data_IF_343178306905
#
_entry.id   IF_343178306905
#
_cell.length_a   1.000
_cell.length_b   1.000
_cell.length_c   1.000
_cell.angle_alpha   90.00
_cell.angle_beta   90.00
_cell.angle_gamma   90.00
#
_symmetry.space_group_name_H-M   'P 1'
#
loop_
_entity.id
_entity.type
_entity.pdbx_description
1 polymer ?
#
# COMPACT_ATOMS: atom_id res chain seq x y z
N UNK A 1 45.32 -8.42 -9.45
CA UNK A 1 44.19 -9.10 -9.02
C UNK A 1 42.91 -9.18 -9.82
N UNK A 2 42.77 -9.60 -10.52
CA UNK A 2 41.08 -9.31 -11.30
C UNK A 2 40.22 -8.71 -10.27
N UNK A 3 40.00 -7.83 -10.89
CA UNK A 3 39.42 -6.32 -10.40
C UNK A 3 37.57 -6.36 -10.59
N UNK A 4 36.99 -7.59 -9.48
CA UNK A 4 35.14 -7.55 -9.34
C UNK A 4 34.86 -6.55 -9.33
N UNK A 5 34.67 -5.52 -10.49
CA UNK A 5 33.95 -4.70 -10.91
C UNK A 5 32.40 -4.91 -11.69
N UNK A 6 31.79 -3.47 -11.55
CA UNK A 6 30.07 -3.70 -12.69
C UNK A 6 30.17 -4.65 -12.92
N UNK A 7 31.19 -4.69 -14.30
CA UNK A 7 31.30 -5.92 -14.92
C UNK A 7 30.69 -7.59 -15.08
N UNK A 8 31.63 -7.81 -13.76
CA UNK A 8 31.42 -9.22 -12.91
C UNK A 8 29.63 -9.62 -12.62
N UNK A 9 29.72 -8.24 -11.70
CA UNK A 9 28.05 -8.16 -10.88
C UNK A 9 27.03 -8.67 -12.15
N UNK A 10 27.45 -7.65 -13.06
CA UNK A 10 26.14 -7.77 -14.29
C UNK A 10 26.50 -8.98 -14.65
N UNK A 11 27.56 -10.07 -14.88
CA UNK A 11 27.56 -11.62 -15.67
C UNK A 11 27.13 -12.40 -14.29
N UNK A 12 26.91 -11.97 -13.42
CA UNK A 12 26.41 -13.12 -12.44
C UNK A 12 25.20 -12.69 -11.93
N UNK A 13 24.60 -11.11 -12.24
CA UNK A 13 23.03 -11.07 -12.06
C UNK A 13 22.56 -11.84 -13.27
N UNK A 14 23.15 -11.76 -14.49
CA UNK A 14 22.32 -12.76 -15.70
C UNK A 14 22.19 -13.88 -15.82
N UNK A 15 23.29 -14.91 -14.67
CA UNK A 15 23.40 -16.19 -14.90
C UNK A 15 22.26 -16.61 -13.79
N UNK A 16 22.11 -15.59 -13.16
CA UNK A 16 21.08 -15.87 -11.77
C UNK A 16 19.72 -15.43 -12.32
N UNK A 17 19.45 -14.42 -12.99
CA UNK A 17 18.28 -14.27 -13.93
C UNK A 17 18.13 -15.26 -15.06
N UNK A 18 18.90 -15.64 -15.49
CA UNK A 18 19.02 -17.35 -16.39
C UNK A 18 17.91 -18.53 -15.34
N UNK A 19 18.85 -18.84 -14.53
CA UNK A 19 18.28 -19.83 -13.54
C UNK A 19 16.97 -19.76 -12.64
N UNK A 20 16.69 -18.13 -12.23
CA UNK A 20 15.93 -18.18 -11.57
C UNK A 20 14.03 -17.25 -12.22
N UNK A 21 15.09 -17.22 -13.70
CA UNK A 21 14.06 -16.38 -14.42
C UNK A 21 13.54 -15.01 -14.24
N UNK A 22 12.78 -14.65 -15.59
CA UNK A 22 13.10 -13.11 -15.68
C UNK A 22 11.64 -12.86 -14.72
N UNK A 23 11.02 -13.54 -14.35
CA UNK A 23 9.61 -13.06 -13.68
C UNK A 23 9.65 -13.36 -12.11
N UNK A 24 10.93 -14.43 -11.40
CA UNK A 24 10.55 -14.72 -10.06
C UNK A 24 11.43 -13.37 -9.67
N UNK A 25 13.11 -12.74 -10.13
CA UNK A 25 13.61 -11.50 -9.25
C UNK A 25 12.61 -10.82 -9.05
N UNK A 26 11.61 -10.41 -9.89
CA UNK A 26 10.81 -8.94 -10.02
C UNK A 26 9.77 -9.52 -8.84
N UNK A 27 9.36 -10.27 -8.25
CA UNK A 27 8.52 -11.23 -7.82
C UNK A 27 9.09 -11.05 -6.03
N UNK A 28 9.80 -11.59 -6.22
CA UNK A 28 10.48 -11.46 -4.55
C UNK A 28 11.29 -10.26 -4.40
N UNK A 29 11.98 -9.21 -5.46
CA UNK A 29 12.03 -8.01 -5.17
C UNK A 29 11.21 -7.13 -4.66
N UNK A 30 9.54 -7.20 -5.20
CA UNK A 30 8.43 -6.94 -4.96
C UNK A 30 8.04 -6.96 -3.65
N UNK A 31 8.08 -8.42 -3.17
CA UNK A 31 7.32 -9.12 -2.00
C UNK A 31 8.53 -8.40 -1.07
N UNK A 32 9.57 -8.63 -0.65
CA UNK A 32 10.49 -8.14 0.34
C UNK A 32 10.63 -6.52 0.17
N UNK A 33 10.58 -5.81 -0.88
CA UNK A 33 10.44 -4.32 -1.28
C UNK A 33 9.31 -3.86 -0.59
N UNK A 34 7.84 -4.50 -0.66
CA UNK A 34 6.89 -4.19 0.19
C UNK A 34 7.16 -4.49 1.88
N UNK A 35 7.87 -5.61 2.26
CA UNK A 35 8.00 -5.66 3.42
C UNK A 35 9.34 -4.97 4.15
N UNK A 36 9.64 -4.29 3.89
CA UNK A 36 10.87 -3.32 4.28
C UNK A 36 10.40 -2.32 4.45
N UNK A 37 9.54 -1.62 3.09
CA UNK A 37 8.71 -0.35 3.18
C UNK A 37 8.00 -0.43 4.35
N UNK A 38 6.78 -1.47 4.60
CA UNK A 38 6.40 -1.26 6.27
C UNK A 38 6.94 -0.92 7.07
N UNK A 39 8.21 -2.06 7.21
CA UNK A 39 8.99 -2.28 8.36
C UNK A 39 9.56 -0.96 8.76
N UNK A 40 10.30 0.24 7.37
CA UNK A 40 10.72 1.25 7.21
C UNK A 40 9.93 2.19 7.87
N UNK A 41 8.27 2.29 7.45
CA UNK A 41 7.82 3.02 7.69
C UNK A 41 7.04 2.95 9.41
N UNK A 42 7.23 1.84 10.06
CA UNK A 42 7.05 1.93 11.39
C UNK A 42 8.25 1.57 12.10
N UNK A 43 9.35 1.71 11.77
CA UNK A 43 10.63 2.68 12.24
C UNK A 43 10.95 3.86 12.26
N UNK A 44 10.28 4.43 11.18
CA UNK A 44 10.27 5.75 10.91
C UNK A 44 9.21 6.60 12.15
N UNK A 45 7.99 6.06 12.32
CA UNK A 45 6.91 6.21 13.09
C UNK A 45 7.45 5.97 14.97
N UNK A 46 8.06 5.44 15.10
CA UNK A 46 8.86 5.19 16.54
C UNK A 46 9.91 6.40 16.15
N UNK A 47 10.34 7.10 15.51
CA UNK A 47 11.18 7.42 15.65
C UNK A 47 10.41 9.02 15.48
N UNK A 48 10.03 9.19 14.94
CA UNK A 48 9.25 10.77 14.51
C UNK A 48 8.45 10.95 15.29
N UNK A 49 7.36 9.77 16.27
CA UNK A 49 6.71 10.30 18.00
C UNK A 49 7.69 11.56 18.55
N UNK A 50 8.72 11.27 18.32
CA UNK A 50 9.50 12.73 19.31
C UNK A 50 9.09 13.95 18.39
N UNK A 51 9.07 13.98 17.25
CA UNK A 51 9.04 15.02 16.84
C UNK A 51 8.27 15.98 15.54
N UNK A 52 6.82 15.75 15.18
CA UNK A 52 6.62 15.76 14.35
C UNK A 52 4.73 15.60 14.31
N UNK A 53 4.26 16.66 15.15
CA UNK A 53 3.23 17.06 15.05
C UNK A 53 2.63 17.94 13.52
N UNK A 54 3.42 18.16 12.98
CA UNK A 54 3.37 18.94 11.38
C UNK A 54 3.08 19.04 10.78
N UNK A 55 2.61 17.93 9.89
CA UNK A 55 2.45 17.14 8.44
C UNK A 55 1.03 17.03 8.20
N UNK A 56 -0.08 17.25 9.17
CA UNK A 56 -1.16 16.35 8.52
C UNK A 56 -2.01 17.30 8.51
N UNK A 57 -1.76 18.25 7.55
CA UNK A 57 -2.88 19.44 6.80
C UNK A 57 -3.17 19.52 5.48
N UNK A 58 -2.64 18.25 4.61
CA UNK A 58 -2.80 18.02 3.09
C UNK A 58 -3.42 17.21 2.58
N UNK A 59 -4.18 16.35 3.21
CA UNK A 59 -5.06 15.49 2.85
C UNK A 59 -6.57 15.56 3.22
N UNK A 60 -7.40 16.79 3.16
CA UNK A 60 -8.61 16.61 3.05
C UNK A 60 -9.39 16.03 2.17
N UNK A 61 -10.71 15.14 2.90
CA UNK A 61 -11.26 14.08 2.23
C UNK A 61 -11.96 14.01 1.41
N UNK A 62 -11.90 13.39 0.07
CA UNK A 62 -13.20 12.65 -0.90
C UNK A 62 -13.99 12.05 -0.19
N UNK A 63 -14.85 12.98 0.37
CA UNK A 63 -16.60 12.18 0.90
C UNK A 63 -17.27 12.67 0.62
N UNK A 64 -18.13 13.14 -0.38
CA UNK A 64 -19.09 14.07 -0.63
C UNK A 64 -20.31 14.15 -2.03
N UNK A 65 -19.78 12.91 -2.31
CA UNK A 65 -20.36 12.60 -4.53
C UNK A 65 -21.35 11.59 -4.50
N UNK A 66 -21.50 11.01 -3.37
CA UNK A 66 -22.39 9.66 -3.75
C UNK A 66 -23.09 9.22 -2.80
N UNK A 67 -23.57 9.90 -1.68
CA UNK A 67 -24.08 9.72 -0.32
C UNK A 67 -25.76 10.56 -0.43
N UNK A 68 -25.74 11.76 -1.89
CA UNK A 68 -26.95 12.52 -1.89
C UNK A 68 -27.95 12.11 -2.81
N UNK A 69 -28.20 11.10 -3.39
CA UNK A 69 -29.50 10.53 -4.11
C UNK A 69 -30.09 9.41 -3.27
N UNK A 70 -29.98 8.93 -2.18
CA UNK A 70 -30.84 7.53 -1.76
C UNK A 70 -31.56 8.27 -0.13
N UNK A 71 -31.50 9.28 0.20
CA UNK A 71 -32.23 10.23 1.17
C UNK A 71 -33.28 11.03 1.15
N UNK A 72 -33.75 11.00 -0.18
CA UNK A 72 -35.25 11.85 -0.93
C UNK A 72 -36.34 11.28 -0.85
N UNK A 73 -36.78 10.26 -0.47
CA UNK A 73 -37.65 9.43 -0.48
C UNK A 73 -38.12 9.12 1.14
N UNK A 74 -39.39 10.24 1.59
CA UNK A 74 -39.92 9.97 2.82
C UNK A 74 -40.99 9.06 2.78
N UNK A 75 -40.76 8.29 3.64
CA UNK A 75 -42.47 7.79 4.60
C UNK A 75 -43.48 8.00 3.52
N UNK A 76 -43.91 6.66 3.58
CA UNK A 76 -45.20 6.01 2.81
C UNK A 76 -45.02 4.93 4.02
N UNK A 77 -45.71 4.96 5.42
CA UNK A 77 -46.96 4.66 5.70
C UNK A 77 -46.84 2.92 5.23
N UNK A 78 -47.25 1.99 6.40
CA UNK A 78 -47.83 0.98 6.70
C UNK A 78 -48.38 0.65 8.17
N UNK A 79 -48.78 1.23 8.95
CA UNK A 79 -49.45 0.31 9.81
C UNK A 79 -50.33 -0.54 9.46
N UNK A 80 -50.19 -1.87 9.64
CA UNK A 80 -51.09 -2.92 10.05
C UNK A 80 -50.38 -4.22 10.86
N UNK A 81 -50.76 -4.65 12.15
CA UNK A 81 -51.68 -5.62 12.53
C UNK A 81 -51.63 -6.53 12.31
N UNK A 82 -51.11 -7.80 12.98
CA UNK A 82 -51.06 -8.77 12.75
C UNK A 82 -50.96 -9.60 14.34
N UNK A 83 -51.42 -9.65 15.15
CA UNK A 83 -52.35 -10.91 15.48
C UNK A 83 -51.12 -12.26 16.18
N UNK A 84 -51.19 -12.24 17.69
CA UNK A 84 -51.32 -13.42 17.99
C UNK A 84 -52.09 -13.51 19.79
#
# INVERSE_FOLDING_TARGET
MPNLGVPELLIIALVIFLLFGATRLPNAARSLGRSMRIFKSEMDEMKTDGDKKELAEKQAPTAEQQQAQDLAQPKSEQPNEHNA
#
